data_IF_290721727144
#
_entry.id   IF_290721727144
#
_cell.length_a   1.000
_cell.length_b   1.000
_cell.length_c   1.000
_cell.angle_alpha   90.00
_cell.angle_beta   90.00
_cell.angle_gamma   90.00
#
_symmetry.space_group_name_H-M   'P 1'
#
loop_
_entity.id
_entity.type
_entity.pdbx_description
1 polymer ?
#
# COMPACT_ATOMS: atom_id res chain seq x y z
N UNK A 1 -76.86 13.61 -25.12
CA UNK A 1 -77.84 13.04 -25.37
C UNK A 1 -77.56 12.98 -27.28
N UNK A 2 -77.41 11.75 -27.38
CA UNK A 2 -77.98 11.15 -28.93
C UNK A 2 -76.71 11.49 -30.27
N UNK A 3 -75.71 10.81 -30.17
CA UNK A 3 -75.92 9.67 -31.37
C UNK A 3 -76.05 10.36 -32.81
N UNK A 4 -75.43 9.66 -33.92
CA UNK A 4 -76.10 9.30 -35.32
C UNK A 4 -74.47 9.30 -36.28
N UNK A 5 -74.73 8.34 -37.43
CA UNK A 5 -73.48 7.14 -38.00
C UNK A 5 -74.12 8.40 -39.11
N UNK A 6 -72.57 8.17 -40.57
CA UNK A 6 -73.06 7.84 -41.88
C UNK A 6 -71.60 8.88 -42.32
N UNK A 7 -70.92 8.00 -43.35
CA UNK A 7 -70.90 7.19 -43.86
C UNK A 7 -70.99 7.86 -45.50
N UNK A 8 -70.06 7.28 -46.78
CA UNK A 8 -70.10 7.23 -48.22
C UNK A 8 -68.99 8.22 -48.78
N UNK A 9 -68.19 8.38 -50.07
CA UNK A 9 -67.66 7.53 -50.37
C UNK A 9 -66.84 8.29 -52.34
N UNK A 10 -66.17 7.43 -52.49
CA UNK A 10 -65.95 7.86 -53.97
C UNK A 10 -64.49 7.06 -54.28
N UNK A 11 -64.24 5.89 -54.80
CA UNK A 11 -64.35 5.31 -56.56
C UNK A 11 -63.36 6.02 -57.24
N UNK A 12 -62.32 5.78 -57.83
CA UNK A 12 -62.43 4.36 -58.71
C UNK A 12 -60.50 4.81 -59.63
N UNK A 13 -60.27 3.31 -59.44
CA UNK A 13 -58.96 2.19 -59.81
C UNK A 13 -58.16 3.20 -60.98
N UNK A 14 -57.11 2.47 -61.22
CA UNK A 14 -56.46 2.02 -62.08
C UNK A 14 -54.81 1.12 -61.79
N UNK A 15 -54.46 -0.07 -61.65
CA UNK A 15 -53.47 -1.30 -62.41
C UNK A 15 -52.74 -0.30 -63.61
N UNK A 16 -51.60 -0.99 -63.39
CA UNK A 16 -51.20 -2.20 -63.25
C UNK A 16 -49.27 -2.58 -62.96
N UNK A 17 -48.55 -3.26 -62.50
CA UNK A 17 -47.31 -4.35 -63.29
C UNK A 17 -46.28 -3.90 -62.86
N UNK A 18 -45.45 -4.28 -61.59
CA UNK A 18 -43.90 -5.09 -61.88
C UNK A 18 -42.77 -4.35 -61.41
N UNK A 19 -42.64 -5.27 -59.82
CA UNK A 19 -41.52 -6.09 -59.33
C UNK A 19 -40.33 -4.94 -58.79
N UNK A 20 -39.94 -4.81 -57.05
CA UNK A 20 -39.01 -5.14 -56.54
C UNK A 20 -37.66 -4.22 -57.10
N UNK A 21 -37.28 -3.84 -56.42
CA UNK A 21 -35.93 -3.99 -55.29
C UNK A 21 -35.68 -2.78 -54.77
N UNK A 22 -35.94 -2.19 -53.80
CA UNK A 22 -34.95 -1.84 -52.38
C UNK A 22 -33.40 -1.62 -52.57
N UNK A 23 -32.88 -0.65 -53.52
CA UNK A 23 -31.30 -0.75 -53.12
C UNK A 23 -31.47 0.06 -52.07
N UNK A 24 -30.48 -1.21 -50.72
CA UNK A 24 -30.15 -0.57 -49.86
C UNK A 24 -28.59 -0.07 -49.89
N UNK A 25 -28.25 0.91 -49.56
CA UNK A 25 -26.71 1.30 -49.75
C UNK A 25 -26.35 1.08 -48.83
N UNK A 26 -25.63 -0.08 -48.70
CA UNK A 26 -24.46 -0.72 -47.26
C UNK A 26 -23.37 0.15 -47.60
N UNK A 27 -22.86 1.13 -46.66
CA UNK A 27 -21.37 1.50 -46.32
C UNK A 27 -21.25 0.46 -45.45
N UNK A 28 -20.22 -0.02 -45.57
CA UNK A 28 -18.22 0.00 -45.25
C UNK A 28 -17.72 -1.10 -45.62
N UNK A 29 -16.34 -1.29 -45.67
CA UNK A 29 -15.53 -1.62 -44.55
C UNK A 29 -14.27 -1.22 -44.60
N UNK A 30 -14.02 -1.48 -42.88
CA UNK A 30 -12.55 -0.71 -42.48
C UNK A 30 -11.66 -1.67 -43.10
N UNK A 31 -10.62 -0.77 -43.65
CA UNK A 31 -9.26 -1.37 -44.18
C UNK A 31 -8.48 -1.88 -42.82
N UNK A 32 -7.60 -2.54 -42.78
CA UNK A 32 -6.05 -2.61 -41.58
C UNK A 32 -5.13 -3.46 -42.31
N UNK A 33 -4.25 -2.60 -42.19
CA UNK A 33 -2.76 -2.74 -42.70
C UNK A 33 -2.11 -3.31 -41.80
N UNK A 34 -1.67 -4.34 -41.88
CA UNK A 34 -0.58 -5.19 -41.04
C UNK A 34 1.13 -4.78 -41.74
N UNK A 35 1.62 -4.33 -40.95
CA UNK A 35 3.00 -3.91 -41.33
C UNK A 35 4.08 -4.84 -41.50
N UNK A 36 4.92 -5.40 -42.61
CA UNK A 36 6.23 -6.62 -42.08
C UNK A 36 7.08 -5.94 -43.36
N UNK A 37 7.96 -5.20 -42.85
CA UNK A 37 9.26 -5.01 -43.25
C UNK A 37 9.10 -3.86 -44.44
N UNK A 38 10.43 -2.86 -44.82
CA UNK A 38 10.44 -1.87 -45.24
C UNK A 38 9.64 -1.24 -46.59
N UNK A 39 9.47 -2.65 -47.25
CA UNK A 39 8.71 -2.68 -48.79
C UNK A 39 7.51 -3.58 -49.08
N UNK A 40 7.14 -4.15 -48.23
CA UNK A 40 5.91 -4.84 -48.48
C UNK A 40 4.63 -4.57 -47.27
N UNK A 41 3.64 -4.52 -47.76
CA UNK A 41 2.38 -4.13 -47.13
C UNK A 41 1.72 -5.21 -47.42
N UNK A 42 0.72 -5.87 -46.19
CA UNK A 42 -0.44 -6.84 -46.85
C UNK A 42 -1.62 -6.31 -46.26
N UNK A 43 -2.35 -6.31 -47.58
CA UNK A 43 -4.02 -6.02 -47.09
C UNK A 43 -4.71 -6.87 -46.91
N UNK A 44 -5.48 -7.19 -45.78
CA UNK A 44 -6.40 -7.80 -45.75
C UNK A 44 -7.77 -7.41 -45.90
N UNK A 45 -8.83 -7.83 -46.99
CA UNK A 45 -10.05 -7.63 -47.02
C UNK A 45 -10.80 -8.56 -45.96
N UNK A 46 -11.40 -8.08 -44.98
CA UNK A 46 -12.60 -8.40 -44.41
C UNK A 46 -14.14 -8.27 -44.53
N UNK A 47 -14.29 -9.54 -45.04
CA UNK A 47 -15.71 -9.15 -45.85
C UNK A 47 -16.71 -8.93 -44.91
N UNK A 48 -17.59 -7.69 -45.42
CA UNK A 48 -18.83 -7.54 -44.26
C UNK A 48 -19.28 -8.87 -43.42
N UNK A 49 -19.49 -8.85 -42.41
CA UNK A 49 -20.63 -9.50 -41.80
C UNK A 49 -21.89 -9.57 -42.25
N UNK A 50 -22.59 -10.84 -42.96
CA UNK A 50 -23.78 -11.01 -43.44
C UNK A 50 -24.62 -10.35 -42.49
N UNK A 51 -25.78 -9.98 -42.90
CA UNK A 51 -26.79 -9.25 -41.88
C UNK A 51 -27.63 -10.22 -41.05
N UNK A 52 -27.63 -10.34 -39.88
CA UNK A 52 -28.21 -11.18 -38.79
C UNK A 52 -29.94 -11.90 -39.63
N UNK A 53 -29.68 -13.11 -39.74
CA UNK A 53 -30.75 -14.00 -40.12
C UNK A 53 -32.13 -13.46 -39.50
N UNK A 54 -33.49 -12.84 -39.80
CA UNK A 54 -34.86 -12.78 -38.97
C UNK A 54 -34.62 -13.99 -38.06
N UNK A 55 -35.35 -13.04 -36.92
CA UNK A 55 -35.18 -14.48 -35.86
C UNK A 55 -36.12 -15.34 -36.19
N UNK A 56 -35.51 -16.70 -36.15
CA UNK A 56 -36.67 -17.62 -36.42
C UNK A 56 -37.88 -17.66 -35.14
N UNK A 57 -39.05 -17.81 -35.77
CA UNK A 57 -40.64 -17.85 -34.99
C UNK A 57 -40.20 -19.20 -33.21
N UNK A 58 -40.24 -18.30 -32.28
CA UNK A 58 -40.19 -18.96 -31.26
C UNK A 58 -40.70 -20.59 -31.40
N UNK A 59 -39.58 -21.62 -31.61
CA UNK A 59 -40.37 -22.90 -31.27
C UNK A 59 -41.04 -22.86 -30.13
N UNK A 60 -42.27 -23.49 -29.97
CA UNK A 60 -43.08 -23.99 -28.31
C UNK A 60 -42.02 -24.55 -27.60
N UNK A 61 -42.05 -23.88 -26.51
CA UNK A 61 -41.62 -24.81 -25.05
C UNK A 61 -41.64 -26.13 -25.46
N UNK A 62 -40.78 -27.51 -25.65
CA UNK A 62 -40.73 -28.31 -25.13
C UNK A 62 -41.49 -28.76 -23.61
N UNK A 63 -41.78 -30.11 -23.37
CA UNK A 63 -42.34 -30.56 -22.29
C UNK A 63 -40.95 -30.03 -21.04
N UNK A 64 -41.08 -29.92 -20.07
CA UNK A 64 -39.90 -29.77 -19.37
C UNK A 64 -39.48 -31.20 -19.26
N UNK A 65 -37.86 -31.11 -19.25
CA UNK A 65 -37.29 -32.95 -18.88
C UNK A 65 -37.57 -33.15 -17.87
N UNK A 66 -37.48 -34.13 -17.50
CA UNK A 66 -37.43 -34.67 -16.30
C UNK A 66 -35.96 -34.48 -14.82
N UNK A 67 -36.35 -33.97 -14.10
CA UNK A 67 -35.69 -33.41 -13.13
C UNK A 67 -34.45 -34.83 -12.68
N UNK A 68 -32.91 -35.09 -13.58
CA UNK A 68 -31.82 -36.16 -13.18
C UNK A 68 -32.30 -35.98 -11.96
N UNK A 69 -31.70 -37.69 -11.44
CA UNK A 69 -31.70 -38.00 -9.91
C UNK A 69 -30.59 -37.24 -9.44
N UNK A 70 -30.35 -36.68 -8.47
CA UNK A 70 -29.02 -36.02 -7.36
C UNK A 70 -27.91 -37.10 -7.63
N UNK A 71 -26.92 -36.67 -8.15
CA UNK A 71 -25.83 -37.27 -7.70
C UNK A 71 -25.52 -37.87 -6.75
N UNK A 72 -25.05 -38.47 -6.18
CA UNK A 72 -24.45 -39.37 -4.96
C UNK A 72 -23.14 -38.28 -4.32
N UNK A 73 -22.98 -38.11 -2.88
CA UNK A 73 -22.79 -37.20 -2.52
C UNK A 73 -20.77 -38.10 -2.70
N UNK A 74 -20.35 -37.01 -3.03
CA UNK A 74 -18.60 -37.20 -3.29
C UNK A 74 -18.38 -37.95 -1.58
N UNK A 75 -17.10 -38.73 -1.57
CA UNK A 75 -16.79 -39.17 0.14
C UNK A 75 -16.36 -37.70 0.35
N UNK A 76 -15.98 -37.63 1.65
CA UNK A 76 -15.47 -36.83 2.39
C UNK A 76 -14.24 -36.58 2.33
N UNK A 77 -13.68 -35.92 2.08
CA UNK A 77 -12.19 -35.82 1.94
C UNK A 77 -11.54 -36.42 3.64
N UNK A 78 -10.12 -37.09 3.57
CA UNK A 78 -9.81 -37.11 4.87
C UNK A 78 -9.74 -36.33 5.60
N UNK A 79 -9.98 -36.08 7.40
CA UNK A 79 -9.46 -34.99 7.82
C UNK A 79 -8.18 -34.43 7.77
N UNK A 80 -8.39 -33.39 7.89
CA UNK A 80 -6.95 -32.22 7.83
C UNK A 80 -6.51 -32.88 9.01
N UNK A 81 -4.70 -33.46 9.14
CA UNK A 81 -4.46 -32.92 10.34
C UNK A 81 -4.49 -32.08 11.20
N UNK A 82 -4.60 -32.58 13.09
CA UNK A 82 -5.01 -32.21 13.86
C UNK A 82 -4.08 -30.42 14.13
N UNK A 83 -4.23 -29.80 13.72
CA UNK A 83 -3.25 -28.43 14.47
C UNK A 83 -2.51 -28.94 15.49
N UNK A 84 -1.37 -28.24 15.03
CA UNK A 84 -0.42 -28.54 16.56
C UNK A 84 -0.84 -28.26 17.91
N UNK A 85 -0.57 -28.97 18.92
CA UNK A 85 -0.69 -28.60 20.15
C UNK A 85 -0.40 -27.14 20.73
N UNK A 86 -0.68 -26.06 21.31
CA UNK A 86 -0.31 -24.61 21.30
C UNK A 86 0.29 -24.91 22.38
N UNK A 87 1.44 -24.42 22.41
CA UNK A 87 2.60 -24.77 23.74
C UNK A 87 1.40 -24.16 25.18
N UNK A 88 0.88 -25.09 25.75
CA UNK A 88 -0.07 -24.26 26.96
C UNK A 88 1.30 -23.70 28.06
N UNK A 89 0.59 -22.45 28.35
CA UNK A 89 1.47 -21.77 29.62
C UNK A 89 2.10 -20.49 29.43
N UNK A 90 2.96 -20.46 28.51
CA UNK A 90 3.41 -19.43 28.15
C UNK A 90 3.00 -17.82 28.18
N UNK A 91 3.06 -16.89 29.07
CA UNK A 91 2.57 -15.65 29.21
C UNK A 91 2.66 -15.28 27.23
N UNK A 92 1.51 -14.62 27.20
CA UNK A 92 1.43 -13.64 25.56
C UNK A 92 2.78 -12.25 25.84
N UNK A 93 3.41 -12.71 24.79
CA UNK A 93 4.66 -11.73 25.16
C UNK A 93 4.34 -10.31 24.72
N UNK A 94 4.19 -9.22 25.33
CA UNK A 94 4.66 -7.81 25.54
C UNK A 94 5.20 -7.19 24.22
N UNK A 95 6.55 -7.70 23.86
CA UNK A 95 7.64 -7.35 22.64
C UNK A 95 7.95 -8.03 22.08
N UNK A 96 8.92 -7.34 21.09
CA UNK A 96 9.83 -8.59 20.45
C UNK A 96 10.82 -8.98 21.08
N UNK A 97 11.39 -8.93 22.21
CA UNK A 97 12.45 -9.01 23.19
C UNK A 97 12.17 -10.33 24.17
N UNK A 98 10.68 -9.87 24.60
CA UNK A 98 10.22 -11.35 25.67
C UNK A 98 10.08 -12.33 24.07
N UNK A 99 9.33 -12.68 23.22
CA UNK A 99 9.08 -13.31 22.06
C UNK A 99 10.71 -13.95 21.48
N UNK A 100 11.70 -13.18 21.79
CA UNK A 100 13.31 -13.97 21.43
C UNK A 100 13.62 -14.60 22.67
N UNK A 101 12.85 -14.30 23.93
CA UNK A 101 13.27 -15.31 25.01
C UNK A 101 12.65 -16.32 25.26
N UNK A 102 11.44 -16.14 24.56
CA UNK A 102 10.63 -17.47 24.16
C UNK A 102 11.06 -18.38 23.07
N UNK A 103 12.06 -18.19 22.60
CA UNK A 103 12.88 -18.77 21.30
C UNK A 103 12.46 -18.57 20.00
N UNK A 104 11.44 -17.39 19.82
CA UNK A 104 11.45 -16.95 18.52
C UNK A 104 13.03 -16.19 17.97
N UNK A 105 13.80 -17.13 17.22
CA UNK A 105 14.67 -16.82 16.67
C UNK A 105 14.79 -15.60 15.24
N UNK A 106 13.72 -16.20 14.40
CA UNK A 106 13.48 -15.80 13.43
C UNK A 106 13.12 -13.78 13.10
N UNK A 107 13.40 -13.23 12.46
CA UNK A 107 13.03 -12.08 12.10
C UNK A 107 12.10 -12.14 11.24
N UNK A 108 10.43 -11.18 11.66
CA UNK A 108 9.37 -11.26 10.66
C UNK A 108 8.41 -10.75 11.30
N UNK A 109 6.97 -11.00 11.04
CA UNK A 109 5.73 -9.96 11.61
C UNK A 109 5.23 -10.99 13.01
N UNK A 110 5.21 -10.68 13.84
CA UNK A 110 4.34 -11.23 14.97
C UNK A 110 3.43 -10.63 15.91
N UNK A 111 2.90 -11.22 16.36
CA UNK A 111 1.47 -10.67 17.58
C UNK A 111 2.31 -10.60 18.99
N UNK A 112 2.18 -9.07 19.11
CA UNK A 112 2.73 -9.21 20.79
C UNK A 112 1.09 -8.53 21.25
N UNK A 113 1.15 -8.75 22.86
CA UNK A 113 0.36 -7.99 23.59
C UNK A 113 0.59 -6.83 24.42
N UNK A 114 0.97 -5.56 24.33
CA UNK A 114 1.84 -4.40 25.25
C UNK A 114 1.10 -4.37 26.64
N UNK A 115 -0.15 -4.36 26.35
CA UNK A 115 -1.13 -4.49 27.87
C UNK A 115 -1.66 -5.91 28.05
N UNK A 116 -1.26 -6.89 27.36
CA UNK A 116 -1.39 -8.31 28.13
C UNK A 116 -3.22 -8.57 27.42
N UNK A 117 -3.75 -7.40 26.77
CA UNK A 117 -5.41 -7.82 26.28
C UNK A 117 -5.59 -7.61 24.77
N UNK A 118 -4.89 -6.32 24.75
CA UNK A 118 -5.05 -5.80 22.76
C UNK A 118 -3.47 -6.12 22.14
N UNK A 119 -4.17 -7.22 20.87
CA UNK A 119 -3.17 -7.86 20.17
C UNK A 119 -2.84 -6.53 19.41
N UNK A 120 -1.26 -6.36 18.99
CA UNK A 120 -0.51 -5.82 17.65
C UNK A 120 0.25 -6.40 17.07
N UNK A 121 0.22 -6.54 16.04
CA UNK A 121 0.92 -7.20 14.95
C UNK A 121 2.87 -6.33 14.33
N UNK A 122 3.45 -6.32 14.56
CA UNK A 122 4.80 -5.80 14.80
C UNK A 122 5.77 -6.74 13.96
N UNK A 123 6.38 -5.49 13.39
CA UNK A 123 8.03 -6.44 12.89
C UNK A 123 9.02 -6.51 13.74
N UNK A 124 9.49 -7.97 13.88
CA UNK A 124 10.88 -7.77 14.68
C UNK A 124 11.79 -8.32 14.26
N UNK A 125 12.92 -7.68 14.22
CA UNK A 125 14.43 -8.16 13.99
C UNK A 125 14.67 -8.51 15.18
N UNK A 126 14.62 -9.57 14.93
CA UNK A 126 15.30 -11.13 15.96
C UNK A 126 17.50 -11.09 16.00
N UNK A 127 17.95 -10.48 14.53
CA UNK A 127 18.92 -10.84 14.41
C UNK A 127 20.25 -9.68 15.17
N UNK A 128 19.88 -8.45 14.20
CA UNK A 128 20.95 -7.02 15.03
C UNK A 128 21.11 -7.19 16.31
N UNK A 129 22.05 -6.97 16.48
CA UNK A 129 22.94 -6.55 17.63
C UNK A 129 22.05 -7.06 19.00
N UNK A 130 21.77 -8.56 19.13
CA UNK A 130 21.00 -9.50 19.74
C UNK A 130 19.99 -9.63 19.82
N UNK A 131 19.11 -8.65 18.73
CA UNK A 131 17.79 -9.28 18.20
C UNK A 131 16.52 -8.88 19.53
N UNK A 132 15.73 -8.77 19.14
CA UNK A 132 14.23 -8.50 19.95
C UNK A 132 13.96 -7.28 19.48
N UNK A 133 14.34 -6.45 18.35
CA UNK A 133 13.54 -5.07 18.31
C UNK A 133 12.43 -5.35 17.65
N UNK A 134 11.68 -4.25 17.85
CA UNK A 134 10.35 -3.58 17.40
C UNK A 134 10.93 -2.60 16.28
N UNK A 135 11.12 -2.85 14.97
CA UNK A 135 10.91 -2.23 14.09
C UNK A 135 9.79 -1.74 13.44
N UNK A 136 9.49 0.15 13.79
CA UNK A 136 8.18 0.74 13.35
C UNK A 136 8.78 1.83 12.04
N UNK A 137 9.47 1.79 11.31
CA UNK A 137 9.81 2.73 10.61
C UNK A 137 10.71 1.24 9.71
N UNK A 138 10.14 1.64 7.75
CA UNK A 138 10.99 0.74 7.21
C UNK A 138 10.46 1.20 6.10
N UNK A 139 12.24 2.01 5.24
CA UNK A 139 12.45 2.35 3.87
C UNK A 139 13.42 1.15 2.89
N UNK A 140 12.82 0.97 1.97
CA UNK A 140 13.61 -0.52 0.88
C UNK A 140 13.45 -0.46 -0.71
N UNK A 141 12.39 0.27 -1.03
CA UNK A 141 12.45 0.32 -2.55
C UNK A 141 11.68 1.51 -2.45
N UNK A 142 11.06 2.60 -2.40
CA UNK A 142 10.10 4.10 -2.64
C UNK A 142 8.86 3.21 -2.75
N UNK A 143 8.39 1.91 -3.08
CA UNK A 143 7.20 1.81 -3.34
C UNK A 143 5.73 2.03 -2.45
N UNK A 144 6.02 3.03 -0.98
CA UNK A 144 5.05 3.38 -0.44
C UNK A 144 5.32 5.19 -0.57
N UNK A 145 4.25 5.81 -0.45
CA UNK A 145 4.89 7.42 -0.42
C UNK A 145 4.47 7.35 1.08
N UNK A 146 5.32 8.74 1.67
CA UNK A 146 5.52 8.70 2.47
C UNK A 146 5.43 10.45 2.97
N UNK A 147 4.93 10.88 2.35
CA UNK A 147 4.82 12.64 2.08
C UNK A 147 2.89 12.69 2.96
N UNK A 148 2.70 11.97 3.61
CA UNK A 148 1.31 11.98 4.29
C UNK A 148 0.87 12.83 5.03
N UNK A 149 -0.44 12.53 5.47
CA UNK A 149 -1.29 13.74 6.27
C UNK A 149 -1.47 13.50 7.83
N UNK A 150 -1.39 14.00 8.83
CA UNK A 150 -1.45 13.60 10.65
C UNK A 150 -2.37 12.37 10.68
N UNK A 151 -3.22 12.16 9.76
CA UNK A 151 -4.37 10.73 10.43
C UNK A 151 -3.42 9.66 9.89
N UNK A 152 -3.05 9.75 8.63
CA UNK A 152 -2.16 8.59 8.31
C UNK A 152 -0.57 8.23 9.09
N UNK A 153 -0.03 9.19 9.43
CA UNK A 153 1.06 9.21 10.49
C UNK A 153 0.58 8.51 11.66
N UNK A 154 -0.75 9.02 12.62
CA UNK A 154 -1.20 8.53 13.71
C UNK A 154 -1.61 7.02 14.11
N UNK A 155 -2.70 6.61 12.74
CA UNK A 155 -2.92 5.51 12.48
C UNK A 155 -1.66 4.42 11.89
N UNK A 156 -0.53 4.40 11.44
CA UNK A 156 0.28 4.18 10.72
C UNK A 156 -0.20 3.71 8.84
N UNK A 157 0.58 3.52 8.52
CA UNK A 157 0.35 3.21 6.90
C UNK A 157 1.51 2.17 6.25
N UNK A 158 1.64 1.94 5.31
CA UNK A 158 2.43 0.99 4.65
C UNK A 158 2.02 -0.70 4.34
N UNK A 159 2.93 -1.12 4.26
CA UNK A 159 3.01 -2.77 3.68
C UNK A 159 3.94 -3.66 4.17
N UNK A 160 3.51 -4.39 5.09
CA UNK A 160 4.06 -5.45 5.54
C UNK A 160 5.65 -6.29 4.80
N UNK A 161 5.51 -6.29 3.70
CA UNK A 161 6.31 -6.94 3.04
C UNK A 161 7.25 -6.14 2.38
N UNK A 162 7.29 -4.43 2.19
CA UNK A 162 7.95 -3.19 2.14
C UNK A 162 8.82 -2.36 2.73
N UNK A 163 7.75 -1.43 2.76
CA UNK A 163 7.78 -0.19 3.64
C UNK A 163 6.69 0.47 4.31
N UNK A 164 6.87 0.66 5.49
CA UNK A 164 5.97 1.03 6.71
C UNK A 164 6.02 2.09 7.83
N UNK A 165 5.03 2.40 8.28
CA UNK A 165 5.24 3.25 9.56
C UNK A 165 4.25 2.73 10.15
N UNK A 166 4.69 2.37 11.73
CA UNK A 166 3.52 1.23 12.79
C UNK A 166 2.72 2.11 13.35
N UNK A 167 2.76 3.55 13.25
CA UNK A 167 1.75 4.61 13.17
C UNK A 167 2.25 5.33 15.04
N UNK A 168 2.03 6.67 14.56
CA UNK A 168 2.39 7.34 15.81
C UNK A 168 1.59 6.89 17.29
N UNK A 169 0.26 6.17 17.19
CA UNK A 169 -0.58 6.03 18.44
C UNK A 169 -0.08 4.49 18.96
N UNK A 170 0.47 3.48 17.93
CA UNK A 170 0.91 2.43 18.28
C UNK A 170 2.80 2.56 18.95
N UNK A 171 3.37 3.41 18.40
CA UNK A 171 4.48 4.22 18.83
C UNK A 171 4.58 4.40 20.32
N UNK A 172 3.68 5.55 20.08
CA UNK A 172 3.25 5.76 22.03
C UNK A 172 3.19 4.85 22.76
N UNK A 173 1.86 4.22 22.31
CA UNK A 173 1.44 3.18 22.96
C UNK A 173 2.71 2.31 24.09
N UNK A 174 3.72 1.59 22.52
CA UNK A 174 4.69 1.02 22.88
C UNK A 174 5.60 1.10 23.95
N UNK A 175 5.51 2.55 23.19
CA UNK A 175 7.07 3.27 24.59
C UNK A 175 6.76 4.18 25.92
N UNK A 176 5.39 3.90 26.58
CA UNK A 176 4.60 4.78 26.95
C UNK A 176 5.10 4.14 28.37
N UNK A 177 5.69 3.19 28.36
CA UNK A 177 5.84 2.84 30.02
C UNK A 177 7.69 1.99 30.06
N UNK A 178 8.76 2.17 30.67
CA UNK A 178 9.63 1.10 30.84
C UNK A 178 10.50 1.69 29.91
N UNK A 179 11.95 1.83 30.06
CA UNK A 179 13.44 2.41 29.29
C UNK A 179 13.38 1.48 27.93
N UNK A 180 13.79 2.29 26.80
CA UNK A 180 13.67 1.46 25.55
C UNK A 180 14.32 2.16 24.65
N UNK A 181 15.88 1.59 24.84
CA UNK A 181 17.27 1.65 23.74
C UNK A 181 16.30 1.83 22.12
N UNK A 182 17.02 2.74 21.65
CA UNK A 182 16.84 3.01 19.67
C UNK A 182 18.09 3.16 18.80
N UNK A 183 17.59 2.64 17.58
CA UNK A 183 18.77 2.47 16.74
C UNK A 183 17.87 2.47 15.46
N UNK A 184 18.76 3.30 14.79
CA UNK A 184 18.46 3.45 13.48
C UNK A 184 19.43 2.83 12.50
N UNK A 185 18.60 1.68 11.19
CA UNK A 185 20.20 1.17 10.72
C UNK A 185 19.89 1.81 9.07
N UNK A 186 20.91 1.89 8.32
CA UNK A 186 21.03 2.68 7.11
C UNK A 186 22.15 2.30 6.11
N UNK A 187 21.25 1.30 5.17
CA UNK A 187 21.90 1.21 3.66
C UNK A 187 22.28 2.21 2.77
N UNK A 188 23.53 2.48 2.23
CA UNK A 188 23.46 3.21 0.96
C UNK A 188 23.16 2.22 -0.58
N UNK A 189 23.46 2.95 -1.57
CA UNK A 189 23.18 2.50 -3.09
C UNK A 189 24.89 1.88 -3.12
N UNK A 190 25.79 2.15 -2.47
CA UNK A 190 26.95 1.09 -2.41
C UNK A 190 26.51 0.01 -1.72
N UNK A 191 25.62 -0.07 -0.86
CA UNK A 191 25.33 -1.49 0.27
C UNK A 191 26.55 -1.49 1.29
N UNK A 192 27.12 -0.34 1.58
CA UNK A 192 28.08 0.33 2.94
C UNK A 192 26.31 0.29 4.01
N UNK A 193 26.76 -0.28 5.26
CA UNK A 193 26.04 -0.23 6.44
C UNK A 193 26.20 0.88 7.49
N UNK A 194 25.65 1.34 7.92
CA UNK A 194 26.23 2.13 9.11
C UNK A 194 24.74 2.54 10.12
N UNK A 195 24.92 3.18 11.15
CA UNK A 195 23.93 2.92 12.25
C UNK A 195 24.18 4.16 13.45
N UNK A 196 23.11 4.63 14.05
CA UNK A 196 23.13 5.31 15.06
C UNK A 196 22.85 4.47 16.31
N UNK A 197 22.72 4.39 17.63
CA UNK A 197 22.05 4.22 18.59
C UNK A 197 21.86 5.72 19.38
N UNK A 198 20.88 5.33 20.25
CA UNK A 198 20.71 6.22 21.70
C UNK A 198 20.22 5.56 22.93
N UNK A 199 20.22 6.04 23.97
CA UNK A 199 20.24 5.38 25.07
C UNK A 199 18.63 5.44 25.69
N UNK A 200 17.93 5.85 25.45
CA UNK A 200 16.66 5.42 25.32
C UNK A 200 15.56 6.42 24.11
N UNK A 201 14.35 6.00 23.92
CA UNK A 201 13.11 6.50 23.36
C UNK A 201 12.08 6.68 24.05
N UNK A 202 11.41 7.49 23.53
CA UNK A 202 9.57 7.70 23.68
C UNK A 202 9.14 8.74 22.63
N UNK A 203 7.69 8.58 22.62
CA UNK A 203 6.85 9.73 22.34
C UNK A 203 5.72 10.00 23.31
N UNK A 204 5.50 10.92 23.14
CA UNK A 204 4.81 11.92 24.48
C UNK A 204 3.82 12.76 24.40
N UNK A 205 3.06 12.95 24.81
CA UNK A 205 1.84 14.31 24.49
C UNK A 205 0.92 13.91 23.89
N UNK A 206 0.01 14.86 22.94
CA UNK A 206 -0.96 14.84 22.18
C UNK A 206 0.06 15.09 21.12
N UNK A 207 1.11 15.19 20.28
CA UNK A 207 2.00 15.90 19.40
C UNK A 207 2.65 14.91 18.80
N UNK A 208 2.87 13.89 19.93
CA UNK A 208 3.55 12.75 19.90
C UNK A 208 5.72 12.91 19.55
N UNK A 209 5.76 14.18 20.95
CA UNK A 209 6.48 14.95 20.73
C UNK A 209 8.16 13.80 21.43
N UNK A 210 9.12 14.08 20.87
CA UNK A 210 10.32 12.68 20.42
C UNK A 210 10.47 13.37 22.10
N UNK A 211 10.78 12.29 22.90
CA UNK A 211 12.21 11.87 23.87
C UNK A 211 13.10 11.15 23.29
N UNK A 212 14.41 11.87 23.16
CA UNK A 212 15.54 10.78 22.98
C UNK A 212 16.33 10.81 24.17
N UNK A 213 17.01 9.85 24.45
CA UNK A 213 18.32 9.84 25.47
C UNK A 213 19.38 10.59 24.32
N UNK A 214 20.32 10.43 25.47
CA UNK A 214 21.76 10.35 25.05
C UNK A 214 22.37 9.71 23.89
N UNK A 215 22.91 10.32 22.68
CA UNK A 215 23.12 9.59 22.00
C UNK A 215 24.92 8.18 22.51
N UNK A 216 24.50 7.06 21.72
CA UNK A 216 25.45 6.39 22.36
C UNK A 216 26.65 5.90 21.52
N UNK A 217 26.18 5.77 20.06
CA UNK A 217 27.28 5.48 19.29
C UNK A 217 26.94 5.07 17.75
N UNK A 218 27.92 4.93 16.48
CA UNK A 218 27.38 4.59 15.53
C UNK A 218 28.11 4.96 14.37
N UNK A 219 28.49 4.15 13.13
CA UNK A 219 29.03 4.83 12.40
C UNK A 219 28.19 6.19 11.49
N UNK A 220 27.21 6.07 11.59
CA UNK A 220 26.35 6.96 11.24
C UNK A 220 26.13 8.71 12.06
N UNK A 221 27.08 8.41 12.67
CA UNK A 221 26.52 9.75 13.77
C UNK A 221 25.44 10.38 14.59
N UNK A 222 25.74 11.52 15.04
CA UNK A 222 24.33 11.55 15.45
C UNK A 222 23.22 12.81 14.92
N UNK A 223 22.29 12.33 14.14
CA UNK A 223 20.92 13.43 13.69
C UNK A 223 19.75 13.37 14.34
N UNK A 224 19.82 13.03 15.06
CA UNK A 224 18.89 12.68 15.73
C UNK A 224 18.57 13.91 17.04
N UNK A 225 19.62 13.69 17.69
CA UNK A 225 19.74 14.50 19.12
C UNK A 225 19.18 16.01 19.18
N UNK A 226 19.30 16.59 17.59
CA UNK A 226 18.56 17.87 17.50
C UNK A 226 16.97 17.90 17.36
N UNK A 227 16.34 16.81 17.46
CA UNK A 227 15.11 16.63 17.21
C UNK A 227 14.11 16.43 18.60
N UNK A 228 15.13 16.25 19.62
CA UNK A 228 14.92 16.01 20.74
C UNK A 228 13.80 16.88 21.35
N UNK A 229 12.44 16.62 22.43
CA UNK A 229 11.57 17.68 22.99
C UNK A 229 10.64 17.99 21.98
N UNK A 230 10.44 17.96 20.49
CA UNK A 230 10.02 18.46 18.99
C UNK A 230 8.96 17.82 19.19
N UNK A 231 7.68 18.50 18.83
CA UNK A 231 6.72 17.70 18.74
C UNK A 231 6.42 16.89 17.34
N UNK A 232 6.25 16.06 16.52
CA UNK A 232 5.71 15.65 15.55
C UNK A 232 5.35 16.75 14.34
N UNK A 233 5.12 16.98 13.04
CA UNK A 233 4.75 17.38 12.25
C UNK A 233 4.61 17.21 10.86
N UNK A 234 3.52 17.21 10.08
CA UNK A 234 2.93 16.68 8.55
C UNK A 234 2.70 18.31 7.83
N UNK A 235 2.33 17.83 6.92
CA UNK A 235 1.93 18.83 5.89
C UNK A 235 0.59 19.51 5.92
N UNK A 236 -0.51 18.40 6.72
CA UNK A 236 -1.39 19.37 6.87
C UNK A 236 -1.71 19.61 8.83
N UNK A 237 -0.82 19.54 9.13
CA UNK A 237 -0.57 20.01 10.99
C UNK A 237 0.75 20.55 11.44
N UNK A 238 1.00 21.50 11.25
CA UNK A 238 2.24 22.52 11.54
C UNK A 238 2.37 22.41 13.39
N UNK A 239 3.45 21.89 13.75
CA UNK A 239 3.95 21.98 15.08
C UNK A 239 5.22 22.12 15.21
N UNK A 240 6.54 22.47 14.56
CA UNK A 240 7.93 22.75 14.31
C UNK A 240 7.72 24.72 14.95
N UNK A 241 9.44 24.91 14.60
CA UNK A 241 9.18 26.01 15.32
C UNK A 241 9.78 26.85 14.05
N UNK A 242 9.78 26.50 13.32
CA UNK A 242 10.03 27.33 11.12
C UNK A 242 9.00 28.34 11.29
N UNK A 243 9.23 29.64 10.12
CA UNK A 243 7.87 30.61 10.21
C UNK A 243 7.27 29.59 8.98
N UNK A 244 7.71 29.34 8.36
CA UNK A 244 7.21 28.17 7.45
C UNK A 244 7.37 26.56 7.46
N UNK A 245 5.89 25.89 7.24
CA UNK A 245 5.75 24.43 7.21
C UNK A 245 7.08 23.42 6.69
N UNK A 246 8.38 23.08 7.57
CA UNK A 246 8.90 21.66 7.72
C UNK A 246 8.38 20.84 6.57
N UNK A 247 7.79 20.57 6.97
CA UNK A 247 7.19 19.23 6.47
C UNK A 247 6.78 19.52 4.62
N UNK A 248 6.30 20.46 4.47
CA UNK A 248 5.84 21.21 3.05
C UNK A 248 7.08 21.36 2.39
N UNK A 249 8.00 21.78 2.99
CA UNK A 249 9.30 22.16 2.04
C UNK A 249 10.25 20.84 1.95
N UNK A 250 10.21 20.03 3.03
CA UNK A 250 11.68 19.19 3.02
C UNK A 250 10.41 17.39 2.54
N UNK A 251 9.24 17.80 2.22
CA UNK A 251 8.58 16.51 1.54
C UNK A 251 8.28 15.35 2.61
N UNK A 252 8.32 15.53 3.96
CA UNK A 252 8.78 14.10 4.44
C UNK A 252 7.13 14.33 5.82
N UNK A 253 7.66 13.84 7.01
CA UNK A 253 7.06 13.96 8.32
C UNK A 253 7.85 13.68 9.28
N UNK A 254 8.51 14.75 10.27
CA UNK A 254 9.04 14.86 11.59
C UNK A 254 9.08 15.35 12.52
N UNK A 255 9.59 15.51 13.52
CA UNK A 255 9.63 16.01 14.16
C UNK A 255 10.90 17.43 14.11
N UNK A 256 10.02 17.79 13.37
CA UNK A 256 10.89 18.90 13.03
C UNK A 256 11.34 19.88 13.87
N UNK A 257 12.63 20.70 13.72
CA UNK A 257 13.27 22.14 14.02
C UNK A 257 13.02 23.14 13.33
N UNK A 258 14.50 23.67 13.04
CA UNK A 258 14.40 24.85 11.72
C UNK A 258 15.20 24.27 10.76
N UNK A 259 15.19 23.18 10.25
CA UNK A 259 13.97 22.24 9.89
C UNK A 259 14.13 20.93 10.63
N UNK A 260 15.70 20.63 9.76
CA UNK A 260 15.86 19.50 10.56
C UNK A 260 17.56 18.79 9.68
N UNK A 261 17.97 17.69 10.69
CA UNK A 261 19.30 17.23 10.60
C UNK A 261 18.80 15.79 10.33
N UNK A 262 17.73 15.17 10.40
CA UNK A 262 17.13 14.32 9.74
C UNK A 262 16.71 14.16 8.93
N UNK A 263 15.51 13.24 8.22
CA UNK A 263 14.66 13.32 7.15
C UNK A 263 14.20 11.97 6.62
N UNK A 264 14.03 11.02 7.23
CA UNK A 264 14.14 9.45 6.78
C UNK A 264 12.67 9.26 6.59
N UNK A 265 11.72 10.40 6.94
CA UNK A 265 10.74 9.97 6.08
C UNK A 265 10.66 10.68 4.43
N UNK A 266 11.91 11.48 4.48
CA UNK A 266 11.28 12.33 3.25
C UNK A 266 10.87 11.41 2.16
N UNK A 267 11.34 12.27 1.12
CA UNK A 267 11.45 11.50 -0.40
C UNK A 267 12.30 10.30 -0.59
N UNK A 268 11.71 9.31 -1.35
CA UNK A 268 12.88 8.48 -2.21
C UNK A 268 13.80 8.76 -3.31
N UNK A 269 14.73 9.32 -2.84
CA UNK A 269 15.59 9.63 -4.35
C UNK A 269 16.72 9.26 -4.65
N UNK A 270 16.52 7.96 -4.21
CA UNK A 270 17.67 7.05 -4.91
C UNK A 270 19.06 7.49 -4.85
N UNK A 271 19.74 7.60 -3.80
CA UNK A 271 21.05 8.07 -3.62
C UNK A 271 21.36 9.43 -3.70
N UNK A 272 22.45 10.08 -5.04
CA UNK A 272 22.60 11.46 -4.69
C UNK A 272 21.48 12.41 -5.56
N UNK A 273 20.78 13.18 -5.11
CA UNK A 273 19.89 14.84 -5.62
C UNK A 273 20.58 15.95 -5.83
N UNK A 274 19.72 16.61 -6.25
CA UNK A 274 20.10 18.20 -6.52
C UNK A 274 18.90 19.32 -5.60
N UNK A 275 18.00 18.64 -5.49
CA UNK A 275 16.84 19.08 -4.11
C UNK A 275 17.74 19.07 -3.06
N UNK A 276 17.21 20.02 -2.07
CA UNK A 276 18.00 20.32 -0.78
C UNK A 276 17.27 19.93 0.10
N UNK A 277 17.76 18.38 0.97
CA UNK A 277 17.34 17.72 2.16
C UNK A 277 16.23 17.54 2.31
N UNK A 278 15.25 16.94 0.99
CA UNK A 278 14.27 16.46 0.83
C UNK A 278 14.01 15.26 0.70
N UNK A 279 15.17 14.49 0.46
CA UNK A 279 15.29 12.66 0.93
C UNK A 279 15.43 12.77 1.81
N UNK A 280 15.59 10.93 2.07
CA UNK A 280 16.05 10.29 3.35
C UNK A 280 17.50 10.60 3.89
N UNK A 281 17.26 11.73 4.64
CA UNK A 281 18.51 12.37 4.58
C UNK A 281 18.88 11.60 6.43
N UNK A 282 20.23 11.70 6.72
CA UNK A 282 21.20 11.80 7.92
C UNK A 282 22.03 12.31 7.28
N UNK A 283 22.03 13.78 8.18
CA UNK A 283 23.29 14.85 7.59
C UNK A 283 24.96 14.16 8.17
N UNK A 284 24.52 13.85 9.57
CA UNK A 284 26.11 13.27 9.99
C UNK A 284 26.65 12.32 9.32
N UNK A 285 25.80 11.14 8.33
CA UNK A 285 26.19 10.46 7.29
C UNK A 285 26.82 10.83 6.41
N UNK A 286 25.80 10.93 5.40
CA UNK A 286 26.24 11.13 4.12
C UNK A 286 25.28 12.89 3.64
N UNK A 287 25.15 13.52 4.37
CA UNK A 287 24.79 14.96 4.13
C UNK A 287 23.38 15.02 3.49
N UNK A 288 23.32 16.24 2.94
CA UNK A 288 21.56 17.07 2.52
C UNK A 288 21.22 16.57 1.25
N UNK A 289 22.57 15.98 0.35
CA UNK A 289 22.31 15.81 -1.18
C UNK A 289 22.42 14.37 -1.58
N UNK A 290 22.19 13.34 -0.24
CA UNK A 290 22.38 12.03 -0.54
C UNK A 290 20.89 11.44 0.17
N UNK A 291 20.01 10.37 -0.53
CA UNK A 291 19.04 9.59 0.03
C UNK A 291 19.05 8.67 -0.05
N UNK A 292 19.44 7.87 1.07
CA UNK A 292 19.55 6.24 1.40
C UNK A 292 18.59 5.60 1.13
N UNK A 293 19.36 4.18 0.30
CA UNK A 293 18.51 3.10 0.15
C UNK A 293 17.44 2.51 1.16
N UNK A 294 18.17 1.76 1.99
CA UNK A 294 17.49 0.98 3.17
C UNK A 294 17.25 1.89 4.45
N UNK A 295 16.54 1.99 5.17
CA UNK A 295 16.35 2.51 6.80
C UNK A 295 15.67 2.08 7.36
N UNK A 296 16.00 1.27 8.73
CA UNK A 296 15.25 0.95 9.70
C UNK A 296 15.23 1.20 11.29
N UNK A 297 13.74 2.41 11.68
CA UNK A 297 13.68 2.83 13.14
C UNK A 297 13.47 2.10 13.64
N UNK A 298 14.20 1.41 14.82
CA UNK A 298 13.40 0.06 15.64
C UNK A 298 14.00 0.63 17.36
N UNK A 299 13.38 0.02 18.20
CA UNK A 299 13.43 0.29 19.78
C UNK A 299 13.38 -1.02 20.51
N UNK A 300 14.23 -1.51 21.24
CA UNK A 300 13.99 -2.82 22.55
C UNK A 300 13.50 -2.22 23.93
N UNK A 301 13.04 -3.08 24.69
CA UNK A 301 13.43 -2.88 25.81
C UNK A 301 14.67 -2.68 26.68
N UNK A 302 15.42 -1.73 27.74
CA UNK A 302 16.48 -2.21 28.12
C UNK A 302 15.98 -3.21 29.25
#
# INVERSE_FOLDING_TARGET
>A
MVSIVTMWTSVVTALCLVTCIHSAEESCPEVKYVAIGETDKLTILRGCPGLPGSPGHKGDTGPAGEKGSRGDVGKAGPAGQPGSIGLTGQKAPRNCKELLDQGSFLSGWYKIYPDGETALTVMCDMDTDGGGWIVFQRRYDGTVNFFRDWNDYKRGFGNQLTEFWLGNDNIQRLTSSGSHEFRVDLTDYENNYSFATYASFALSGDNYKLQIGAFTGGSAGDSLSYHNDRPFSTKDRDNDIHADNCAVMFKGAWWYGECHNANLNGLYLRGKHTSYADGIIWETGKGDYYSYKITEMKFRPV
#
